data_IF_100631511941
#
_entry.id   IF_100631511941
#
_cell.length_a   1.000
_cell.length_b   1.000
_cell.length_c   1.000
_cell.angle_alpha   90.00
_cell.angle_beta   90.00
_cell.angle_gamma   90.00
#
_symmetry.space_group_name_H-M   'P 1'
#
loop_
_entity.id
_entity.type
_entity.pdbx_description
1 polymer ?
#
# COMPACT_ATOMS: atom_id res chain seq x y z
N UNK A 1 -13.40 -14.95 -18.66
CA UNK A 1 -13.24 -16.06 -18.26
C UNK A 1 -12.91 -14.97 -16.21
N UNK A 2 -14.07 -14.18 -16.52
CA UNK A 2 -13.62 -12.90 -15.02
C UNK A 2 -14.03 -13.09 -14.04
N UNK A 3 -14.80 -14.09 -13.80
CA UNK A 3 -15.16 -14.46 -12.09
C UNK A 3 -14.50 -14.68 -11.39
N UNK A 4 -13.12 -15.81 -11.30
CA UNK A 4 -12.58 -15.86 -10.66
C UNK A 4 -11.33 -14.74 -10.35
N UNK A 5 -11.05 -13.98 -10.81
CA UNK A 5 -10.32 -12.43 -10.25
C UNK A 5 -11.14 -11.93 -9.48
N UNK A 6 -12.55 -11.99 -9.74
CA UNK A 6 -13.61 -11.06 -8.79
C UNK A 6 -13.15 -11.37 -7.04
N UNK A 7 -13.66 -12.81 -7.09
CA UNK A 7 -13.79 -13.99 -6.19
C UNK A 7 -12.50 -13.91 -4.96
N UNK A 8 -11.65 -13.92 -5.70
CA UNK A 8 -9.65 -14.09 -4.80
C UNK A 8 -9.51 -12.91 -4.32
N UNK A 9 -10.19 -11.51 -5.63
CA UNK A 9 -9.96 -10.43 -4.84
C UNK A 9 -11.03 -10.33 -3.80
N UNK A 10 -12.30 -10.00 -3.97
CA UNK A 10 -13.05 -10.18 -2.76
C UNK A 10 -12.78 -10.58 -1.30
N UNK A 11 -11.86 -12.01 -1.26
CA UNK A 11 -11.71 -12.78 -0.45
C UNK A 11 -10.35 -12.31 0.45
N UNK A 12 -9.35 -11.97 -0.78
CA UNK A 12 -8.19 -11.16 -0.15
C UNK A 12 -8.75 -10.00 0.59
N UNK A 13 -9.24 -8.99 0.43
CA UNK A 13 -9.55 -7.58 1.03
C UNK A 13 -10.55 -7.90 2.18
N UNK A 14 -11.46 -8.82 1.82
CA UNK A 14 -12.05 -9.23 3.62
C UNK A 14 -11.06 -10.02 4.09
N UNK A 15 -9.96 -10.64 4.25
CA UNK A 15 -9.12 -11.29 5.02
C UNK A 15 -8.16 -10.12 5.34
N UNK A 16 -7.64 -9.14 4.46
CA UNK A 16 -7.04 -8.13 4.81
C UNK A 16 -7.63 -6.72 6.07
N UNK A 17 -8.98 -6.45 5.38
CA UNK A 17 -10.04 -6.13 7.01
C UNK A 17 -10.00 -6.63 8.01
N UNK A 18 -10.32 -7.87 7.69
CA UNK A 18 -10.26 -8.77 9.26
C UNK A 18 -8.57 -8.77 10.12
N UNK A 19 -7.61 -9.27 9.23
CA UNK A 19 -6.37 -8.39 9.74
C UNK A 19 -5.98 -7.15 10.37
N UNK A 20 -6.38 -6.66 9.43
CA UNK A 20 -6.20 -4.77 10.07
C UNK A 20 -7.13 -4.61 10.99
N UNK A 21 -8.49 -5.03 11.46
CA UNK A 21 -9.12 -5.05 12.53
C UNK A 21 -8.63 -5.86 13.67
N UNK A 22 -8.29 -6.83 13.68
CA UNK A 22 -7.69 -7.47 14.94
C UNK A 22 -5.99 -6.94 15.04
N UNK A 23 -5.23 -6.31 14.45
CA UNK A 23 -4.15 -5.65 14.99
C UNK A 23 -4.80 -4.57 15.41
N UNK A 24 -5.79 -3.61 14.79
CA UNK A 24 -6.03 -2.20 15.84
C UNK A 24 -6.74 -3.00 17.01
N UNK A 25 -7.57 -3.56 17.33
CA UNK A 25 -8.10 -4.12 18.29
C UNK A 25 -7.17 -4.80 19.34
N UNK A 26 -6.53 -5.58 18.90
CA UNK A 26 -5.16 -6.10 19.67
C UNK A 26 -4.40 -5.01 20.20
N UNK A 27 -3.37 -5.05 19.28
CA UNK A 27 -2.23 -3.83 19.73
C UNK A 27 -2.96 -2.25 20.24
N UNK A 28 -3.97 -1.86 19.94
CA UNK A 28 -4.72 -0.81 20.26
C UNK A 28 -4.85 -0.92 21.61
N UNK A 29 -5.57 -1.92 22.14
CA UNK A 29 -5.62 -2.21 23.75
C UNK A 29 -4.65 -1.93 24.54
N UNK A 30 -3.56 -2.96 24.03
CA UNK A 30 -2.68 -3.55 24.85
C UNK A 30 -1.29 -1.63 25.08
N UNK A 31 -1.43 -0.97 23.87
CA UNK A 31 -1.41 0.65 23.86
C UNK A 31 -1.53 1.30 24.90
N UNK A 32 -3.17 1.47 24.60
CA UNK A 32 -4.25 1.98 25.71
C UNK A 32 -4.07 1.84 26.93
N UNK A 33 -3.73 0.92 27.03
CA UNK A 33 -4.08 0.34 29.21
C UNK A 33 -2.74 0.19 29.14
N UNK A 34 -1.39 0.34 28.00
CA UNK A 34 -0.28 0.38 28.97
C UNK A 34 0.03 2.02 29.20
N UNK A 35 -1.21 3.47 28.57
CA UNK A 35 -0.78 4.55 28.58
C UNK A 35 -1.67 5.13 29.95
N UNK A 36 -2.68 4.73 29.69
CA UNK A 36 -3.91 5.49 30.56
C UNK A 36 -4.11 4.75 32.09
N UNK A 37 -3.41 3.57 32.18
CA UNK A 37 -3.54 3.22 33.33
C UNK A 37 -1.68 2.13 34.12
N UNK A 38 -1.30 2.87 33.00
CA UNK A 38 0.15 2.26 33.44
C UNK A 38 0.62 0.50 33.70
N UNK A 39 1.97 0.04 33.48
CA UNK A 39 2.20 -1.13 33.51
C UNK A 39 1.47 -2.18 34.70
N UNK A 40 0.67 -1.98 35.59
CA UNK A 40 0.20 -2.16 36.89
C UNK A 40 -0.95 -2.99 37.04
N UNK A 41 -1.88 -2.54 35.79
CA UNK A 41 -3.33 -3.48 35.69
C UNK A 41 -2.69 -4.45 35.08
N UNK A 42 -4.13 -5.75 35.49
CA UNK A 42 -3.69 -7.25 34.14
C UNK A 42 -4.20 -6.47 33.12
N UNK A 43 -3.92 -6.79 32.05
CA UNK A 43 -4.88 -6.84 30.64
C UNK A 43 -5.41 -8.14 30.33
N UNK A 44 -6.83 -7.80 30.95
CA UNK A 44 -7.94 -8.70 30.42
C UNK A 44 -8.24 -9.20 29.32
N UNK A 45 -8.72 -10.82 29.62
CA UNK A 45 -8.49 -11.46 29.01
C UNK A 45 -9.54 -11.90 27.56
N UNK A 46 -9.73 -10.49 26.94
CA UNK A 46 -9.96 -10.19 25.84
C UNK A 46 -9.32 -9.61 24.78
N UNK A 47 -8.22 -9.55 25.35
CA UNK A 47 -6.92 -9.43 24.11
C UNK A 47 -6.04 -10.61 24.05
N UNK A 48 -6.40 -11.57 24.86
CA UNK A 48 -5.92 -13.07 24.30
C UNK A 48 -6.60 -13.72 23.15
N UNK A 49 -8.28 -13.29 23.80
CA UNK A 49 -9.31 -13.69 22.27
C UNK A 49 -8.54 -12.76 21.06
N UNK A 50 -8.32 -11.77 21.15
CA UNK A 50 -8.12 -11.11 19.46
C UNK A 50 -7.15 -11.41 19.15
N UNK A 51 -6.13 -11.74 20.26
CA UNK A 51 -4.82 -12.28 19.47
C UNK A 51 -4.20 -13.06 19.07
N UNK A 52 -5.17 -14.38 19.38
CA UNK A 52 -5.65 -15.82 18.74
C UNK A 52 -6.40 -15.43 17.48
N UNK A 53 -7.50 -14.47 17.56
CA UNK A 53 -8.18 -14.41 16.29
C UNK A 53 -7.41 -13.98 15.28
N UNK A 54 -6.71 -12.79 15.58
CA UNK A 54 -5.31 -12.18 14.56
C UNK A 54 -4.10 -13.17 14.53
N UNK A 55 -3.75 -13.71 15.46
CA UNK A 55 -2.59 -14.40 14.64
C UNK A 55 -3.44 -15.87 13.57
N UNK A 56 -4.82 -16.27 13.84
CA UNK A 56 -5.41 -17.24 13.08
C UNK A 56 -5.40 -16.25 11.62
N UNK A 57 -5.92 -15.44 11.69
CA UNK A 57 -6.08 -14.51 10.24
C UNK A 57 -4.74 -14.59 9.67
N UNK A 58 -3.78 -14.14 10.50
CA UNK A 58 -2.28 -13.93 9.68
C UNK A 58 -1.92 -14.93 9.43
N UNK A 59 -2.45 -16.11 9.91
CA UNK A 59 -1.71 -17.76 9.26
C UNK A 59 -2.36 -18.15 8.27
N UNK A 60 -3.63 -17.93 7.83
CA UNK A 60 -5.07 -18.08 6.76
C UNK A 60 -4.45 -16.92 5.75
N UNK A 61 -4.34 -16.01 5.62
CA UNK A 61 -3.61 -15.20 5.07
C UNK A 61 -2.43 -15.78 4.38
N UNK A 62 -1.49 -16.55 4.93
CA UNK A 62 -0.11 -16.73 4.38
C UNK A 62 -0.25 -18.03 3.94
N UNK A 63 -1.30 -19.28 4.54
CA UNK A 63 -2.00 -20.18 3.30
C UNK A 63 -2.12 -19.55 2.34
N UNK A 64 -2.97 -18.37 2.08
CA UNK A 64 -3.66 -18.02 0.72
C UNK A 64 -2.41 -17.16 0.31
N UNK A 65 -1.54 -16.85 0.57
CA UNK A 65 -0.51 -16.34 -0.51
C UNK A 65 0.71 -17.73 -0.69
N UNK A 66 0.82 -18.84 0.09
CA UNK A 66 1.08 -20.06 -0.75
C UNK A 66 0.14 -20.62 -1.42
N UNK A 67 -0.74 -20.59 -1.60
CA UNK A 67 -1.76 -21.20 -2.88
C UNK A 67 -1.54 -20.44 -3.98
N UNK A 68 -1.72 -18.60 -4.12
CA UNK A 68 -1.62 -17.61 -4.83
C UNK A 68 -0.32 -18.14 -5.44
N UNK A 69 0.71 -18.43 -5.07
CA UNK A 69 1.72 -18.82 -5.61
C UNK A 69 2.70 -19.93 -6.01
N UNK A 70 1.01 -20.55 -5.86
CA UNK A 70 1.04 -22.20 -6.97
C UNK A 70 0.96 -23.17 -5.87
N UNK A 71 1.18 -22.88 -4.43
CA UNK A 71 1.17 -24.41 -3.42
C UNK A 71 2.22 -25.07 -3.39
N UNK A 72 2.87 -25.11 -4.26
CA UNK A 72 4.22 -26.18 -4.44
C UNK A 72 4.93 -25.94 -3.48
N UNK A 73 5.83 -27.07 -2.93
CA UNK A 73 7.20 -27.30 -1.95
C UNK A 73 8.04 -27.00 -2.68
N UNK A 74 8.36 -26.36 -4.07
CA UNK A 74 9.53 -26.07 -5.22
C UNK A 74 10.09 -24.60 -4.44
N UNK A 75 11.85 -25.05 -4.83
CA UNK A 75 12.34 -23.87 -4.13
C UNK A 75 11.82 -22.34 -4.54
N UNK A 76 11.30 -21.94 -5.44
CA UNK A 76 10.96 -20.73 -5.90
C UNK A 76 9.41 -20.18 -5.74
N UNK A 77 8.65 -21.40 -5.27
CA UNK A 77 7.32 -20.96 -4.38
C UNK A 77 7.85 -20.74 -3.26
N UNK A 78 8.70 -21.39 -2.30
CA UNK A 78 9.36 -21.52 -0.71
C UNK A 78 10.20 -20.10 -0.68
N UNK A 79 10.97 -19.71 -1.92
CA UNK A 79 11.92 -18.19 -2.02
C UNK A 79 11.00 -17.34 -1.85
N UNK A 80 9.51 -17.62 -3.06
CA UNK A 80 8.84 -16.23 -3.06
C UNK A 80 7.82 -15.79 -1.85
N UNK A 81 7.50 -16.94 -1.17
CA UNK A 81 7.14 -16.72 -0.23
C UNK A 81 7.43 -16.34 1.21
N UNK A 82 8.55 -17.01 1.86
CA UNK A 82 9.40 -16.66 3.14
C UNK A 82 10.46 -15.46 2.54
N UNK A 83 10.77 -14.87 1.25
CA UNK A 83 11.62 -13.63 0.86
C UNK A 83 10.82 -12.43 0.42
N UNK A 84 9.55 -12.69 0.21
CA UNK A 84 8.23 -11.53 0.27
C UNK A 84 8.41 -10.66 1.46
N UNK A 85 8.01 -9.56 1.26
CA UNK A 85 7.97 -8.54 2.09
C UNK A 85 6.25 -9.53 2.85
N UNK A 86 5.04 -9.41 1.87
CA UNK A 86 3.77 -10.18 2.57
C UNK A 86 4.22 -11.06 3.42
N UNK A 87 4.88 -12.20 2.89
CA UNK A 87 5.47 -13.29 3.72
C UNK A 87 5.84 -13.30 5.03
N UNK A 88 7.07 -11.99 5.23
CA UNK A 88 7.57 -12.27 6.24
C UNK A 88 6.82 -10.94 7.14
N UNK A 89 5.21 -10.20 6.55
CA UNK A 89 4.53 -9.20 7.69
C UNK A 89 4.05 -10.40 8.08
N UNK A 90 3.70 -11.13 7.38
CA UNK A 90 2.42 -11.77 8.03
C UNK A 90 3.23 -13.07 8.88
N UNK A 91 4.10 -13.73 8.88
CA UNK A 91 5.19 -14.52 10.05
C UNK A 91 5.49 -13.19 11.34
N UNK A 92 5.56 -12.56 10.88
CA UNK A 92 5.77 -11.24 12.14
C UNK A 92 4.35 -11.16 13.13
N UNK A 93 3.82 -10.90 12.29
CA UNK A 93 2.29 -10.52 13.16
C UNK A 93 1.21 -12.08 13.37
N UNK A 94 1.89 -13.34 13.29
CA UNK A 94 1.66 -14.79 13.60
C UNK A 94 2.57 -14.48 14.97
N UNK A 95 4.10 -14.41 14.71
CA UNK A 95 4.60 -14.77 15.83
C UNK A 95 4.10 -13.96 17.04
N UNK A 96 4.12 -12.50 16.39
CA UNK A 96 3.63 -11.38 17.41
C UNK A 96 2.47 -11.53 18.46
N UNK A 97 1.37 -12.37 17.50
CA UNK A 97 -0.34 -12.44 18.44
C UNK A 97 0.63 -13.68 19.19
N UNK A 98 1.27 -14.78 18.61
CA UNK A 98 1.77 -15.94 19.80
C UNK A 98 2.50 -15.66 20.81
N UNK A 99 3.05 -14.66 20.89
CA UNK A 99 4.26 -14.11 21.96
C UNK A 99 3.26 -13.07 23.09
N UNK A 100 1.71 -12.03 22.03
CA UNK A 100 0.90 -11.59 23.47
C UNK A 100 0.51 -12.82 24.04
N UNK A 101 -0.17 -14.04 23.30
CA UNK A 101 -0.91 -14.93 24.02
C UNK A 101 -0.15 -15.61 24.95
N UNK A 102 1.49 -15.97 24.93
CA UNK A 102 2.20 -16.44 25.93
C UNK A 102 2.97 -15.69 26.63
N UNK A 103 2.93 -14.22 26.45
CA UNK A 103 2.76 -13.27 27.52
C UNK A 103 2.23 -12.93 28.85
N UNK A 104 1.23 -13.85 29.09
CA UNK A 104 0.54 -13.87 30.35
C UNK A 104 0.20 -12.53 31.10
N UNK A 105 1.07 -12.65 32.06
CA UNK A 105 0.60 -10.98 32.92
C UNK A 105 1.91 -10.53 32.56
N UNK A 106 2.98 -11.08 31.55
CA UNK A 106 4.13 -10.17 31.14
C UNK A 106 3.97 -9.10 30.13
N UNK A 107 4.28 -7.81 30.71
CA UNK A 107 3.39 -6.79 29.89
C UNK A 107 4.28 -6.08 29.02
N UNK A 108 5.71 -6.20 29.29
CA UNK A 108 6.90 -5.96 28.47
C UNK A 108 6.47 -6.92 27.13
N UNK A 109 6.39 -8.69 27.00
CA UNK A 109 6.83 -9.49 26.09
C UNK A 109 5.03 -8.75 25.41
N UNK A 110 3.68 -8.69 25.50
CA UNK A 110 2.77 -8.13 25.30
C UNK A 110 2.94 -7.04 24.63
N UNK A 111 3.60 -5.81 24.98
CA UNK A 111 3.86 -4.72 24.76
C UNK A 111 4.92 -5.19 23.29
N UNK A 112 6.06 -5.60 23.48
CA UNK A 112 6.62 -5.77 22.15
C UNK A 112 6.22 -6.80 21.14
N UNK A 113 5.21 -7.31 21.35
CA UNK A 113 4.05 -8.53 20.21
C UNK A 113 3.37 -7.16 19.87
N UNK A 114 2.72 -6.45 20.57
CA UNK A 114 1.89 -5.14 20.06
C UNK A 114 2.94 -4.25 19.14
N UNK A 115 3.86 -4.03 19.23
CA UNK A 115 4.79 -3.02 18.21
C UNK A 115 5.18 -4.24 17.28
N UNK A 116 5.04 -5.68 17.65
CA UNK A 116 5.78 -6.28 16.43
C UNK A 116 3.86 -6.38 15.33
N UNK A 117 3.14 -6.57 16.05
CA UNK A 117 1.67 -6.39 15.46
C UNK A 117 1.69 -5.56 14.42
N UNK A 118 1.67 -4.22 14.91
CA UNK A 118 1.98 -2.86 14.29
C UNK A 118 3.61 -2.80 12.99
N UNK A 119 4.30 -3.60 13.26
CA UNK A 119 5.93 -3.41 12.27
C UNK A 119 5.24 -4.21 11.48
N UNK A 120 4.69 -5.60 11.35
CA UNK A 120 4.41 -6.21 10.15
C UNK A 120 3.39 -5.28 9.05
N UNK A 121 2.03 -4.84 9.77
CA UNK A 121 1.72 -4.23 8.72
C UNK A 121 2.43 -3.05 7.88
N UNK A 122 3.70 -2.20 9.07
CA UNK A 122 4.29 -1.17 8.16
C UNK A 122 5.16 -1.84 7.14
N UNK A 123 6.03 -2.94 7.04
CA UNK A 123 6.72 -3.19 6.22
C UNK A 123 6.57 -4.16 5.03
N UNK A 124 4.64 -4.56 4.90
CA UNK A 124 3.93 -4.72 3.87
C UNK A 124 3.67 -3.61 2.66
N UNK A 125 3.54 -2.28 2.91
CA UNK A 125 3.14 -1.43 2.40
C UNK A 125 3.99 -0.50 1.51
N UNK A 126 3.29 0.30 0.40
CA UNK A 126 3.39 1.19 -0.72
C UNK A 126 5.00 1.91 -0.14
N UNK A 127 4.62 2.52 0.70
CA UNK A 127 5.54 3.23 1.92
C UNK A 127 6.98 2.62 2.08
N UNK A 128 6.77 0.94 2.13
CA UNK A 128 8.28 0.83 2.55
C UNK A 128 8.72 0.17 1.41
N UNK A 129 8.08 -0.09 0.50
CA UNK A 129 8.64 -0.47 -1.17
C UNK A 129 9.15 1.22 -1.60
N UNK A 130 8.99 1.85 -1.64
CA UNK A 130 9.06 3.67 -1.92
C UNK A 130 10.20 3.94 -1.05
N UNK A 131 10.32 4.50 0.30
CA UNK A 131 11.05 4.48 0.96
C UNK A 131 11.77 4.12 1.75
N UNK A 132 12.22 2.92 1.59
CA UNK A 132 12.85 1.85 2.61
C UNK A 132 12.70 1.51 4.42
N UNK A 133 13.23 1.20 4.51
CA UNK A 133 13.05 0.84 5.89
C UNK A 133 12.93 2.28 6.69
N UNK A 134 13.45 3.77 6.53
CA UNK A 134 12.52 4.69 7.01
C UNK A 134 11.22 5.23 6.85
N UNK A 135 10.81 4.91 5.25
CA UNK A 135 9.07 4.38 5.25
C UNK A 135 8.55 3.76 5.76
N UNK A 136 9.35 2.53 6.17
CA UNK A 136 8.53 1.38 7.14
C UNK A 136 8.28 2.39 8.27
N UNK A 137 9.46 2.37 8.67
CA UNK A 137 9.15 3.14 10.71
C UNK A 137 8.60 4.25 11.05
N UNK A 138 8.07 5.57 9.31
CA UNK A 138 7.23 6.56 9.54
C UNK A 138 6.11 5.48 9.92
N UNK A 139 6.15 4.73 9.01
CA UNK A 139 4.52 4.14 8.79
C UNK A 139 4.37 3.76 10.31
N UNK A 140 4.97 2.89 10.46
CA UNK A 140 4.74 1.61 12.05
C UNK A 140 4.30 3.46 12.99
N UNK A 141 4.97 3.92 13.09
CA UNK A 141 4.59 5.58 14.00
C UNK A 141 3.45 5.80 13.71
N UNK A 142 2.56 5.76 12.23
CA UNK A 142 1.55 6.41 12.22
C UNK A 142 0.47 5.42 12.11
N UNK A 143 1.37 4.24 11.96
CA UNK A 143 -0.04 2.87 12.26
C UNK A 143 -0.46 2.71 14.42
N UNK A 144 0.85 2.94 14.83
CA UNK A 144 0.72 3.17 16.17
C UNK A 144 0.01 3.94 16.75
N UNK A 145 0.08 4.98 16.76
CA UNK A 145 -0.86 6.25 16.64
C UNK A 145 -2.07 5.83 16.67
N UNK A 146 -2.61 5.00 15.05
CA UNK A 146 -3.87 5.47 14.69
C UNK A 146 -4.60 4.27 15.45
N UNK A 147 -3.74 3.62 16.11
CA UNK A 147 -4.11 1.49 16.91
C UNK A 147 -4.21 2.09 18.58
N UNK A 148 -3.35 3.02 18.85
CA UNK A 148 -3.37 3.35 20.44
C UNK A 148 -4.99 4.25 20.02
N UNK A 149 -4.80 5.13 19.44
CA UNK A 149 -6.28 6.06 19.25
C UNK A 149 -7.35 5.13 19.72
N UNK A 150 -7.56 4.16 18.36
CA UNK A 150 -8.43 3.28 18.31
C UNK A 150 -8.70 2.36 19.47
N UNK A 151 -7.75 1.80 20.15
CA UNK A 151 -7.84 0.94 21.13
C UNK A 151 -8.09 1.52 22.44
N UNK A 152 -8.04 3.06 22.95
CA UNK A 152 -8.63 3.98 23.75
C UNK A 152 -10.25 4.04 23.89
N UNK A 153 -10.71 4.72 22.47
CA UNK A 153 -12.15 4.63 22.19
C UNK A 153 -12.41 3.02 22.06
N UNK A 154 -12.19 2.29 22.27
CA UNK A 154 -12.50 0.85 22.54
C UNK A 154 -12.52 0.49 24.37
N UNK A 155 -11.68 0.75 24.49
CA UNK A 155 -11.68 1.28 26.28
C UNK A 155 -12.87 1.92 26.95
N UNK A 156 -13.14 3.05 26.58
CA UNK A 156 -14.38 4.07 26.58
C UNK A 156 -15.20 3.09 27.10
N UNK A 157 -15.27 2.10 25.78
CA UNK A 157 -16.89 1.51 25.69
C UNK A 157 -16.99 0.31 26.72
N UNK A 158 -15.88 -0.08 27.10
CA UNK A 158 -15.73 -1.36 27.92
C UNK A 158 -15.78 -0.85 28.94
N UNK A 159 -15.71 0.04 29.66
CA UNK A 159 -15.87 0.68 31.06
C UNK A 159 -16.88 0.68 31.52
N UNK A 160 -17.59 0.17 32.97
CA UNK A 160 -19.07 0.02 32.99
C UNK A 160 -19.71 1.41 34.15
N UNK A 161 -18.06 1.07 34.96
CA UNK A 161 -18.34 3.00 36.03
C UNK A 161 -18.22 3.68 35.48
N UNK A 162 -19.61 5.28 35.55
CA UNK A 162 -19.41 6.65 35.12
C UNK A 162 -18.46 7.12 35.85
N UNK A 163 -17.72 6.78 37.01
CA UNK A 163 -16.78 7.51 37.62
C UNK A 163 -15.25 7.42 37.11
N UNK A 164 -15.06 5.74 36.51
CA UNK A 164 -13.80 5.63 35.81
C UNK A 164 -13.96 5.80 34.63
N UNK A 165 -15.42 6.09 33.85
CA UNK A 165 -15.51 6.58 32.64
C UNK A 165 -15.14 8.03 32.16
N UNK A 166 -15.28 8.81 33.51
CA UNK A 166 -15.00 10.38 33.61
C UNK A 166 -13.50 10.57 33.94
N UNK A 167 -12.93 9.63 34.63
CA UNK A 167 -11.21 9.65 34.85
C UNK A 167 -10.72 9.76 33.42
N UNK A 168 -10.88 8.40 32.85
CA UNK A 168 -10.29 7.64 31.77
C UNK A 168 -10.74 8.22 30.52
N UNK A 169 -11.92 8.98 29.96
CA UNK A 169 -11.92 10.02 29.42
C UNK A 169 -11.36 11.43 29.00
N UNK A 170 -11.08 12.05 30.36
CA UNK A 170 -10.27 12.92 30.36
C UNK A 170 -8.52 12.59 29.96
N UNK A 171 -8.35 11.99 30.77
CA UNK A 171 -7.09 11.40 30.14
C UNK A 171 -6.67 11.12 29.06
N UNK A 172 -7.57 9.80 28.33
CA UNK A 172 -7.51 9.93 26.96
C UNK A 172 -7.57 11.72 25.91
N UNK A 173 -8.25 11.95 26.25
CA UNK A 173 -8.79 13.06 25.71
C UNK A 173 -7.37 13.87 25.57
N UNK A 174 -6.98 14.04 26.54
CA UNK A 174 -5.71 14.56 27.02
C UNK A 174 -4.65 14.12 25.97
N UNK A 175 -3.80 13.09 26.01
CA UNK A 175 -2.67 12.13 25.26
C UNK A 175 -3.57 12.61 23.82
N UNK A 176 -4.68 12.21 23.19
CA UNK A 176 -5.27 12.47 21.97
C UNK A 176 -4.77 13.02 21.11
N UNK A 177 -5.20 14.73 21.80
CA UNK A 177 -4.96 15.84 21.15
C UNK A 177 -3.35 15.46 20.35
N UNK A 178 -2.10 15.66 20.77
CA UNK A 178 -1.06 15.32 20.40
C UNK A 178 -0.92 14.12 19.49
N UNK A 179 -1.56 12.66 20.05
CA UNK A 179 -1.88 12.01 18.75
C UNK A 179 -2.15 12.05 17.37
N UNK A 180 -3.41 12.81 17.66
CA UNK A 180 -4.66 12.93 16.34
C UNK A 180 -3.56 13.89 15.17
N UNK A 181 -3.27 14.84 16.63
CA UNK A 181 -2.28 16.05 15.74
C UNK A 181 -1.11 15.79 15.24
N UNK A 182 -0.11 14.70 15.08
CA UNK A 182 0.76 13.92 14.93
C UNK A 182 0.09 13.10 13.18
N UNK A 183 -1.07 12.52 13.39
CA UNK A 183 -1.74 11.78 12.51
C UNK A 183 -2.35 12.09 11.00
N UNK A 184 -2.65 13.59 11.46
CA UNK A 184 -3.39 14.61 10.46
C UNK A 184 -1.90 15.27 9.76
N UNK A 185 -0.93 15.55 10.58
CA UNK A 185 0.71 15.92 9.50
C UNK A 185 1.08 14.50 8.72
N UNK A 186 0.89 13.33 9.31
CA UNK A 186 1.06 12.53 8.56
C UNK A 186 0.92 11.75 7.53
N UNK A 187 -0.41 12.39 7.31
CA UNK A 187 -1.42 11.85 6.48
C UNK A 187 -1.06 12.61 4.64
N UNK A 188 -0.79 14.04 4.88
CA UNK A 188 -0.63 14.83 3.85
C UNK A 188 0.99 14.17 3.40
N UNK A 189 2.34 14.08 4.15
CA UNK A 189 3.02 13.87 4.34
C UNK A 189 3.55 12.48 3.23
N UNK A 190 2.74 11.43 3.62
CA UNK A 190 3.10 10.07 3.32
C UNK A 190 2.33 10.39 1.73
N UNK A 191 1.44 11.03 1.73
CA UNK A 191 0.08 11.39 0.35
C UNK A 191 1.23 12.13 -0.62
N UNK A 192 2.19 13.02 -0.48
CA UNK A 192 3.12 13.60 -1.12
C UNK A 192 4.09 12.61 -1.35
N UNK A 193 4.80 11.68 -0.58
CA UNK A 193 5.42 10.99 -0.64
C UNK A 193 5.21 10.03 -1.91
N UNK A 194 3.87 9.06 -1.67
CA UNK A 194 3.27 8.44 -2.00
C UNK A 194 2.92 8.33 -4.18
N UNK A 195 2.34 9.67 -4.51
CA UNK A 195 1.82 10.77 -5.27
C UNK A 195 2.78 11.68 -6.39
N UNK A 196 3.33 11.81 -5.18
CA UNK A 196 4.25 13.00 -5.75
C UNK A 196 3.97 14.99 -5.99
N UNK A 197 3.91 15.86 -6.41
CA UNK A 197 3.13 16.81 -6.13
C UNK A 197 2.28 17.11 -7.13
N UNK A 198 2.24 16.37 -8.11
CA UNK A 198 1.11 16.65 -9.02
C UNK A 198 0.31 15.38 -9.17
N UNK A 199 -0.63 15.48 -8.36
CA UNK A 199 -2.23 14.56 -8.45
C UNK A 199 -2.88 14.36 -9.71
N UNK A 200 -2.79 13.71 -10.15
CA UNK A 200 -3.79 13.03 -11.16
C UNK A 200 -5.06 12.26 -10.40
N UNK A 201 -5.95 13.01 -10.56
CA UNK A 201 -7.58 12.77 -10.24
C UNK A 201 -8.16 11.93 -10.78
N UNK A 202 -7.91 11.61 -11.79
CA UNK A 202 -8.24 10.05 -12.82
C UNK A 202 -7.99 9.11 -12.52
N UNK A 203 -6.91 9.20 -11.72
CA UNK A 203 -6.60 7.64 -10.69
C UNK A 203 -7.77 6.79 -10.38
N UNK A 204 -7.83 5.75 -10.23
CA UNK A 204 -8.88 5.17 -9.22
C UNK A 204 -8.19 4.92 -7.88
N UNK A 205 -6.74 5.02 -7.43
CA UNK A 205 -5.82 4.82 -6.10
C UNK A 205 -6.53 6.50 -5.51
N UNK A 206 -6.81 7.44 -6.31
CA UNK A 206 -6.88 8.50 -5.36
C UNK A 206 -8.21 9.46 -5.59
N UNK A 207 -9.39 8.57 -5.96
CA UNK A 207 -10.81 8.16 -5.60
C UNK A 207 -10.96 7.43 -4.20
N UNK A 208 -10.49 6.64 -3.86
CA UNK A 208 -10.44 5.61 -2.59
C UNK A 208 -9.33 6.67 -1.46
N UNK A 209 -8.85 7.20 -1.83
CA UNK A 209 -7.30 8.26 -0.93
C UNK A 209 -8.22 9.07 -0.41
N UNK A 210 -9.24 10.32 -1.20
CA UNK A 210 -9.99 10.93 -1.16
C UNK A 210 -11.26 10.58 0.05
N UNK A 211 -11.94 9.37 -0.33
CA UNK A 211 -13.15 8.90 0.23
C UNK A 211 -12.15 8.38 1.85
N UNK A 212 -10.96 7.80 1.87
CA UNK A 212 -10.20 7.39 3.28
C UNK A 212 -9.98 9.19 3.97
N UNK A 213 -9.58 10.15 3.43
CA UNK A 213 -9.75 11.30 3.83
C UNK A 213 -11.04 12.15 4.01
N UNK A 214 -11.88 11.66 3.54
CA UNK A 214 -13.63 12.39 4.10
C UNK A 214 -14.07 11.61 5.53
N UNK A 215 -13.52 10.22 5.50
CA UNK A 215 -14.13 9.81 6.68
C UNK A 215 -13.26 10.01 7.67
N UNK A 216 -12.19 10.13 7.56
CA UNK A 216 -10.86 10.25 8.43
C UNK A 216 -11.58 12.27 9.40
N UNK A 217 -11.97 12.31 8.29
CA UNK A 217 -12.25 14.22 8.57
C UNK A 217 -13.03 14.12 9.38
N UNK A 218 -14.39 13.15 9.22
CA UNK A 218 -15.81 13.30 9.80
C UNK A 218 -15.64 12.46 10.90
N UNK A 219 -14.24 11.51 11.25
CA UNK A 219 -13.93 10.71 12.58
C UNK A 219 -13.29 12.07 13.27
N UNK A 220 -12.86 12.73 13.33
CA UNK A 220 -11.79 14.12 13.68
C UNK A 220 -13.15 15.01 14.52
N UNK A 221 -13.96 15.04 13.28
CA UNK A 221 -15.15 16.26 13.94
C UNK A 221 -15.85 15.37 14.74
N UNK A 222 -16.19 14.33 15.22
CA UNK A 222 -16.75 13.44 16.24
C UNK A 222 -15.68 13.36 17.44
N UNK A 223 -14.65 13.18 17.28
CA UNK A 223 -13.59 13.66 18.41
C UNK A 223 -13.43 14.77 18.83
N UNK A 224 -13.56 15.39 17.84
CA UNK A 224 -13.48 17.63 18.21
C UNK A 224 -14.95 17.62 19.41
N UNK A 225 -15.97 16.81 18.53
CA UNK A 225 -17.66 17.39 19.09
C UNK A 225 -17.27 16.59 20.72
N UNK A 226 -17.00 15.36 21.00
CA UNK A 226 -16.42 14.44 22.36
C UNK A 226 -16.03 15.39 23.11
N UNK A 227 -14.92 15.72 22.69
CA UNK A 227 -13.45 16.86 23.19
C UNK A 227 -14.05 17.80 24.15
N UNK A 228 -14.88 18.64 23.36
CA UNK A 228 -15.27 20.13 23.48
C UNK A 228 -17.06 20.39 24.20
N UNK A 229 -17.79 19.33 23.47
CA UNK A 229 -19.03 18.78 23.99
C UNK A 229 -19.24 18.08 25.10
N UNK A 230 -18.73 16.97 25.00
CA UNK A 230 -19.43 15.62 25.71
C UNK A 230 -18.35 15.76 26.87
N UNK A 231 -17.20 15.24 26.98
CA UNK A 231 -16.27 15.56 28.27
C UNK A 231 -16.01 15.96 29.25
N UNK A 232 -16.57 17.62 29.04
CA UNK A 232 -16.60 18.03 30.24
C UNK A 232 -17.94 18.21 31.00
N UNK A 233 -18.89 17.99 30.53
CA UNK A 233 -20.44 17.73 30.74
C UNK A 233 -20.31 15.79 31.86
N UNK A 234 -19.32 15.28 31.77
CA UNK A 234 -19.44 13.76 32.20
C UNK A 234 -19.56 14.12 33.68
N UNK A 235 -18.79 15.22 34.24
CA UNK A 235 -19.13 15.53 35.53
C UNK A 235 -20.60 15.77 36.48
N UNK A 236 -21.55 16.45 35.39
CA UNK A 236 -22.48 17.14 35.60
C UNK A 236 -23.85 16.08 35.22
N UNK A 237 -23.70 15.46 34.16
CA UNK A 237 -24.53 14.37 33.97
C UNK A 237 -24.75 12.84 33.54
N UNK A 238 -25.29 11.89 34.35
CA UNK A 238 -25.30 10.64 33.64
C UNK A 238 -25.56 10.18 32.24
N UNK A 239 -26.60 10.89 31.54
CA UNK A 239 -27.18 10.96 30.36
C UNK A 239 -26.01 11.40 29.20
N UNK A 240 -25.00 12.48 29.63
CA UNK A 240 -23.66 12.60 29.05
C UNK A 240 -22.72 11.60 29.25
N UNK A 241 -22.51 10.68 29.60
CA UNK A 241 -22.09 9.49 29.45
C UNK A 241 -22.84 8.34 28.74
N UNK A 242 -23.86 8.49 28.66
CA UNK A 242 -24.62 7.36 27.68
C UNK A 242 -24.87 8.40 26.51
N UNK A 243 -24.67 9.27 26.11
CA UNK A 243 -24.37 10.28 24.82
C UNK A 243 -23.15 10.35 24.71
N UNK A 244 -22.27 9.95 25.33
CA UNK A 244 -20.84 9.88 25.01
C UNK A 244 -20.31 8.21 24.37
N UNK A 245 -20.89 6.98 25.13
CA UNK A 245 -21.06 6.25 24.84
C UNK A 245 -21.67 5.95 22.96
N UNK A 246 -22.78 6.47 22.81
CA UNK A 246 -23.53 6.26 21.39
C UNK A 246 -22.40 6.65 20.42
N UNK A 247 -21.79 7.93 20.73
CA UNK A 247 -20.83 8.60 19.99
C UNK A 247 -19.89 8.04 19.80
N UNK A 248 -18.84 7.64 20.89
CA UNK A 248 -18.04 6.75 21.07
C UNK A 248 -18.17 4.91 20.03
N UNK A 249 -18.92 4.84 19.72
CA UNK A 249 -19.93 3.49 18.99
C UNK A 249 -19.62 4.10 17.41
N UNK A 250 -20.28 5.18 17.23
CA UNK A 250 -20.17 5.85 15.65
C UNK A 250 -18.55 5.73 15.50
N UNK A 251 -18.04 6.66 16.13
CA UNK A 251 -16.49 6.71 16.24
C UNK A 251 -15.73 5.70 15.52
N UNK A 252 -15.62 4.54 16.43
CA UNK A 252 -15.68 2.79 16.12
C UNK A 252 -15.90 2.62 14.95
N UNK A 253 -17.37 2.64 14.77
CA UNK A 253 -17.79 2.02 13.69
C UNK A 253 -17.10 2.94 12.15
N UNK A 254 -16.98 4.40 12.47
CA UNK A 254 -16.52 5.20 11.32
C UNK A 254 -14.68 5.24 10.87
N UNK A 255 -13.98 4.84 12.39
CA UNK A 255 -12.77 4.12 12.20
C UNK A 255 -12.60 2.77 12.03
N UNK A 256 -13.48 1.43 11.66
CA UNK A 256 -14.09 0.45 11.12
C UNK A 256 -13.67 0.46 9.53
N UNK A 257 -15.38 1.75 8.99
CA UNK A 257 -15.03 1.98 7.58
C UNK A 257 -13.50 2.74 7.30
N UNK A 258 -13.27 3.34 7.31
CA UNK A 258 -11.38 3.71 7.32
C UNK A 258 -10.91 2.57 6.98
N UNK A 259 -10.66 1.15 7.72
CA UNK A 259 -9.74 0.27 7.71
C UNK A 259 -10.10 -0.60 6.40
N UNK A 260 -11.69 -0.70 6.31
CA UNK A 260 -12.28 -1.31 5.38
C UNK A 260 -11.72 -0.58 4.00
N UNK A 261 -11.65 0.53 3.81
CA UNK A 261 -11.51 1.19 2.83
C UNK A 261 -10.08 1.71 2.40
N UNK A 262 -9.04 1.60 3.54
CA UNK A 262 -7.46 1.46 3.41
C UNK A 262 -7.27 -0.28 3.18
N UNK A 263 -8.12 -1.27 3.41
CA UNK A 263 -7.83 -2.99 2.51
C UNK A 263 -8.01 -2.92 1.33
N UNK A 264 -9.31 -2.19 1.08
CA UNK A 264 -9.97 -1.69 -0.68
C UNK A 264 -8.73 -1.23 -1.15
N UNK A 265 -8.15 0.10 -0.70
CA UNK A 265 -7.08 0.92 -1.28
C UNK A 265 -5.72 0.02 -1.80
N UNK A 266 -5.48 -0.83 -0.76
CA UNK A 266 -4.43 -1.36 -0.96
C UNK A 266 -4.58 -2.85 -1.81
N UNK A 267 -5.48 -3.36 -1.90
CA UNK A 267 -5.62 -4.26 -2.65
C UNK A 267 -6.21 -4.18 -3.84
N UNK A 268 -7.46 -3.74 -4.40
CA UNK A 268 -7.93 -2.77 -5.55
C UNK A 268 -7.30 -2.32 -6.29
N UNK A 269 -6.17 -1.24 -5.78
CA UNK A 269 -5.31 0.10 -6.13
C UNK A 269 -4.08 -0.71 -5.68
N UNK A 270 -3.20 0.38 -6.55
CA UNK A 270 -2.13 0.70 -6.15
C UNK A 270 -1.66 2.26 -7.05
N UNK A 271 -0.95 2.82 -6.08
CA UNK A 271 -0.30 4.50 -6.85
C UNK A 271 0.56 4.06 -8.34
N UNK A 272 -0.18 4.11 -9.25
CA UNK A 272 0.72 4.11 -10.82
C UNK A 272 1.82 5.30 -10.48
N UNK A 273 3.07 5.16 -10.36
CA UNK A 273 4.10 5.90 -10.70
C UNK A 273 4.34 6.30 -11.56
N UNK A 274 4.46 7.74 -11.94
CA UNK A 274 5.25 8.34 -13.20
C UNK A 274 6.92 8.15 -12.65
N UNK A 275 7.47 6.95 -13.42
CA UNK A 275 8.65 6.93 -13.15
C UNK A 275 9.28 8.38 -13.92
N UNK A 276 10.76 8.37 -13.71
CA UNK A 276 11.42 9.42 -13.96
C UNK A 276 11.45 8.50 -15.75
N UNK A 277 12.30 9.73 -16.51
CA UNK A 277 12.77 9.30 -17.95
C UNK A 277 13.61 8.14 -18.04
N UNK A 278 14.27 6.92 -18.54
CA UNK A 278 15.44 5.83 -18.29
C UNK A 278 16.77 6.68 -18.85
N UNK A 279 17.50 7.03 -17.72
CA UNK A 279 19.03 8.08 -18.20
C UNK A 279 19.64 6.57 -18.83
N UNK A 280 20.00 6.98 -20.31
CA UNK A 280 21.05 6.26 -21.51
C UNK A 280 22.10 6.94 -20.72
N UNK A 281 22.89 5.91 -20.55
CA UNK A 281 24.54 6.47 -20.83
C UNK A 281 24.78 6.07 -21.92
N UNK A 282 25.31 7.31 -22.13
CA UNK A 282 26.47 7.69 -23.78
C UNK A 282 25.27 7.47 -25.10
N UNK A 283 24.93 8.75 -25.99
CA UNK A 283 24.32 8.57 -26.99
C UNK A 283 22.56 8.52 -26.86
N UNK A 284 22.36 9.42 -26.19
CA UNK A 284 20.45 8.91 -26.30
C UNK A 284 20.10 8.93 -28.05
N UNK A 285 19.40 8.10 -28.11
CA UNK A 285 18.86 7.72 -29.60
C UNK A 285 17.55 9.35 -30.02
N UNK A 286 17.70 9.57 -31.47
CA UNK A 286 17.07 10.95 -31.81
C UNK A 286 15.64 10.98 -31.19
N UNK A 287 15.39 12.38 -31.10
CA UNK A 287 14.02 12.07 -30.68
C UNK A 287 13.04 11.90 -32.14
N UNK A 288 12.08 10.60 -31.62
CA UNK A 288 11.20 10.65 -32.38
C UNK A 288 9.64 11.45 -32.74
N UNK A 289 9.13 12.39 -33.82
CA UNK A 289 8.31 13.07 -33.70
C UNK A 289 7.09 12.53 -34.89
N UNK A 290 5.88 12.23 -34.19
CA UNK A 290 4.91 11.95 -34.17
C UNK A 290 3.72 12.67 -33.98
N UNK A 291 3.22 13.69 -35.16
CA UNK A 291 2.42 14.40 -34.75
C UNK A 291 2.69 15.47 -34.19
N UNK A 292 1.56 15.03 -32.28
CA UNK A 292 1.97 16.25 -31.40
C UNK A 292 2.58 15.24 -30.33
N UNK A 293 3.40 14.22 -30.26
CA UNK A 293 3.98 13.21 -29.52
C UNK A 293 5.38 13.21 -30.25
N UNK A 294 6.29 13.13 -29.00
CA UNK A 294 7.71 13.45 -28.75
C UNK A 294 8.05 12.04 -28.21
N UNK A 295 8.67 11.37 -29.19
CA UNK A 295 9.65 9.88 -28.21
C UNK A 295 10.77 9.90 -27.88
N UNK A 296 11.36 10.03 -27.03
CA UNK A 296 12.52 10.24 -26.46
C UNK A 296 13.04 9.07 -25.58
N UNK A 297 14.47 8.97 -25.39
CA UNK A 297 14.72 8.38 -24.10
C UNK A 297 14.78 6.31 -24.43
N UNK A 298 14.50 6.41 -25.69
CA UNK A 298 13.83 5.32 -25.65
C UNK A 298 15.16 3.68 -26.07
N UNK A 299 14.90 2.47 -25.10
CA UNK A 299 15.95 1.44 -25.06
C UNK A 299 14.90 0.05 -25.31
N UNK A 300 16.13 -0.74 -25.42
CA UNK A 300 15.74 -2.52 -25.45
C UNK A 300 16.98 -2.89 -24.56
N UNK A 301 16.54 -3.50 -23.25
CA UNK A 301 17.29 -4.03 -22.74
C UNK A 301 18.21 -5.45 -23.51
N UNK A 302 19.23 -6.04 -23.47
CA UNK A 302 20.31 -6.70 -23.78
C UNK A 302 19.75 -8.09 -23.22
N UNK A 303 19.55 -9.22 -23.91
CA UNK A 303 18.68 -10.44 -22.97
C UNK A 303 19.70 -10.98 -22.01
N UNK A 304 19.51 -11.62 -20.75
CA UNK A 304 20.40 -12.02 -20.18
C UNK A 304 20.34 -13.53 -19.82
N UNK A 305 21.56 -14.28 -20.67
CA UNK A 305 21.83 -15.75 -21.03
C UNK A 305 21.39 -15.88 -21.57
N UNK A 306 20.68 -16.98 -21.54
CA UNK A 306 20.23 -17.31 -22.84
C UNK A 306 18.54 -17.83 -22.62
N UNK A 307 17.99 -16.42 -21.74
CA UNK A 307 16.34 -16.73 -21.40
C UNK A 307 15.89 -15.74 -22.73
N UNK A 308 14.71 -15.71 -23.27
CA UNK A 308 14.32 -15.28 -24.69
C UNK A 308 13.37 -14.53 -23.70
N UNK A 309 13.74 -13.48 -23.27
CA UNK A 309 12.98 -12.49 -22.75
C UNK A 309 13.78 -10.57 -22.59
N UNK A 310 13.24 -10.40 -22.74
CA UNK A 310 13.61 -8.64 -23.05
C UNK A 310 12.68 -7.85 -22.75
N UNK A 311 12.63 -6.75 -22.67
CA UNK A 311 11.91 -5.24 -22.32
C UNK A 311 12.59 -3.64 -22.89
N UNK A 312 11.30 -3.06 -23.14
CA UNK A 312 11.98 -1.99 -23.75
C UNK A 312 10.95 -1.28 -22.97
N UNK A 313 11.59 0.07 -23.00
CA UNK A 313 11.82 1.57 -22.44
C UNK A 313 11.89 2.71 -23.61
N UNK A 314 11.11 3.93 -22.85
CA UNK A 314 10.83 5.14 -23.70
C UNK A 314 10.45 6.07 -23.10
N UNK A 315 10.36 7.46 -23.34
CA UNK A 315 9.25 8.38 -23.30
C UNK A 315 8.43 9.15 -24.10
N UNK A 316 7.35 9.36 -23.76
CA UNK A 316 6.31 10.02 -24.55
C UNK A 316 5.90 11.08 -24.42
N UNK A 317 6.43 12.09 -24.84
CA UNK A 317 5.81 13.05 -24.45
C UNK A 317 4.56 13.70 -25.04
N UNK A 318 3.46 14.34 -24.58
CA UNK A 318 2.00 14.72 -25.90
C UNK A 318 2.50 16.59 -25.84
N UNK A 319 2.48 17.20 -26.71
CA UNK A 319 2.60 18.43 -27.10
C UNK A 319 1.53 19.01 -27.38
N UNK A 320 0.58 18.19 -27.95
CA UNK A 320 -1.15 18.53 -27.93
C UNK A 320 -1.85 18.42 -26.91
N UNK A 321 -3.08 19.04 -27.49
CA UNK A 321 -4.10 19.78 -26.58
C UNK A 321 -5.46 18.55 -26.41
N UNK A 322 -5.11 17.48 -26.66
CA UNK A 322 -5.73 16.33 -26.63
C UNK A 322 -5.28 15.28 -25.91
N UNK A 323 -5.74 14.26 -25.14
CA UNK A 323 -4.45 12.64 -24.75
C UNK A 323 -5.20 12.15 -25.84
N UNK A 324 -3.46 11.11 -25.90
CA UNK A 324 -3.66 9.93 -26.55
C UNK A 324 -3.48 8.86 -25.80
N UNK A 325 -3.08 7.62 -26.22
CA UNK A 325 -2.98 6.26 -25.58
C UNK A 325 -2.27 5.39 -26.59
N UNK A 326 -0.92 4.92 -25.64
CA UNK A 326 -0.47 3.53 -26.04
C UNK A 326 -1.10 2.14 -26.35
N UNK A 327 -1.51 1.80 -27.29
CA UNK A 327 -2.31 0.42 -27.65
C UNK A 327 -1.82 -0.85 -27.23
N UNK A 328 -0.49 -0.47 -27.78
CA UNK A 328 0.04 -1.70 -28.44
C UNK A 328 1.46 -1.37 -28.86
N UNK A 329 2.47 -2.81 -28.92
CA UNK A 329 3.73 -2.39 -29.34
C UNK A 329 3.86 -4.02 -30.45
N UNK A 330 4.97 -3.53 -31.52
CA UNK A 330 5.06 -5.29 -32.25
C UNK A 330 6.69 -5.02 -32.08
N UNK A 331 7.51 -6.28 -31.95
CA UNK A 331 8.98 -6.21 -32.36
C UNK A 331 9.16 -7.74 -33.36
N UNK A 332 9.39 -7.39 -34.67
CA UNK A 332 9.75 -8.45 -35.18
C UNK A 332 11.05 -9.76 -34.98
N UNK A 333 11.85 -8.98 -34.06
CA UNK A 333 12.84 -9.81 -32.69
C UNK A 333 12.31 -10.73 -31.87
N UNK A 334 10.67 -10.84 -31.56
CA UNK A 334 9.95 -11.66 -31.05
C UNK A 334 9.32 -11.78 -31.08
N UNK A 335 8.14 -12.89 -30.20
CA UNK A 335 6.83 -13.56 -30.54
C UNK A 335 5.90 -12.82 -30.57
N UNK A 336 6.32 -12.29 -28.96
CA UNK A 336 5.26 -11.26 -28.72
C UNK A 336 6.09 -9.98 -28.11
N UNK A 337 5.28 -8.58 -28.10
CA UNK A 337 5.29 -7.53 -27.45
C UNK A 337 4.48 -6.89 -26.82
N UNK A 338 3.94 -7.10 -25.14
CA UNK A 338 2.58 -7.13 -24.63
C UNK A 338 3.50 -5.53 -23.49
N UNK A 339 2.23 -4.82 -24.03
CA UNK A 339 2.40 -3.57 -22.49
C UNK A 339 2.55 -4.50 -21.08
N UNK A 340 3.19 -4.09 -20.27
CA UNK A 340 3.75 -4.68 -18.82
C UNK A 340 3.56 -3.52 -17.98
N UNK A 341 2.59 -3.59 -16.88
CA UNK A 341 3.09 -2.68 -15.64
C UNK A 341 3.71 -3.50 -14.31
N UNK A 342 4.77 -3.34 -13.91
CA UNK A 342 5.04 -3.52 -12.12
C UNK A 342 4.10 -3.17 -11.32
N UNK A 343 3.39 -3.51 -10.60
CA UNK A 343 2.73 -3.07 -9.42
C UNK A 343 3.26 -4.07 -8.41
N UNK A 344 2.90 -2.98 -6.98
CA UNK A 344 2.95 -3.94 -6.08
C UNK A 344 1.38 -4.18 -5.01
N UNK A 345 1.34 -5.38 -5.20
CA UNK A 345 0.04 -5.77 -4.75
C UNK A 345 0.36 -6.56 -3.57
N UNK A 346 -0.60 -6.22 -2.54
CA UNK A 346 -0.76 -7.15 -1.00
C UNK A 346 0.69 -7.61 -0.61
N UNK A 347 1.91 -6.27 -0.46
CA UNK A 347 3.19 -6.93 -0.68
C UNK A 347 3.90 -7.61 -1.46
N UNK A 348 3.34 -8.06 -2.30
CA UNK A 348 4.16 -8.68 -3.71
C UNK A 348 4.22 -7.74 -4.99
N UNK A 349 5.69 -7.76 -5.56
CA UNK A 349 5.88 -7.25 -6.65
C UNK A 349 5.56 -8.04 -7.84
N UNK A 350 5.01 -7.76 -8.46
CA UNK A 350 4.27 -8.39 -9.84
C UNK A 350 4.78 -7.40 -10.80
N UNK A 351 4.51 -8.13 -12.28
CA UNK A 351 4.47 -7.87 -13.35
C UNK A 351 3.39 -8.01 -14.33
N UNK A 352 2.46 -7.30 -14.66
CA UNK A 352 1.07 -7.96 -15.12
C UNK A 352 0.76 -7.02 -16.75
N UNK A 353 0.55 -7.93 -17.28
CA UNK A 353 -0.13 -7.24 -18.95
C UNK A 353 -0.91 -5.95 -18.78
N UNK A 354 -1.04 -4.78 -19.55
CA UNK A 354 -1.83 -3.90 -19.59
C UNK A 354 -2.74 -3.76 -20.82
N UNK A 355 -3.72 -4.87 -20.65
CA UNK A 355 -4.17 -4.47 -22.52
C UNK A 355 -4.74 -3.31 -22.72
N UNK A 356 -5.34 -2.79 -21.40
CA UNK A 356 -6.14 -1.31 -21.90
C UNK A 356 -5.20 -0.55 -22.53
N UNK A 357 -3.91 -0.64 -22.56
CA UNK A 357 -2.65 0.81 -22.84
C UNK A 357 -2.52 1.25 -21.64
N UNK A 358 -1.27 2.64 -22.20
CA UNK A 358 -1.30 3.21 -21.71
C UNK A 358 -1.51 4.76 -21.83
N UNK A 359 -2.29 5.45 -21.17
CA UNK A 359 -2.41 6.83 -21.47
C UNK A 359 -1.69 7.78 -21.49
N UNK A 360 -1.58 9.01 -22.59
CA UNK A 360 -0.29 9.86 -23.04
C UNK A 360 -1.14 11.08 -22.69
N UNK A 361 -1.36 11.73 -21.47
CA UNK A 361 -1.87 13.16 -21.39
C UNK A 361 -1.80 14.15 -22.14
N UNK A 362 -2.36 14.80 -22.62
CA UNK A 362 -2.50 16.02 -23.07
C UNK A 362 -1.32 17.23 -22.36
N UNK A 363 -0.61 17.99 -22.92
CA UNK A 363 0.79 18.53 -22.00
C UNK A 363 1.33 17.92 -21.50
N UNK A 364 1.58 17.03 -21.35
CA UNK A 364 1.93 15.62 -20.56
C UNK A 364 2.97 14.51 -21.38
N UNK A 365 3.36 13.99 -20.21
CA UNK A 365 4.04 12.65 -21.05
C UNK A 365 4.12 10.83 -20.07
N UNK A 366 3.78 10.02 -20.65
CA UNK A 366 4.30 8.79 -20.54
C UNK A 366 5.33 8.21 -20.58
N UNK A 367 5.79 7.93 -18.82
CA UNK A 367 7.46 7.11 -18.95
C UNK A 367 7.10 5.80 -19.25
N UNK A 368 7.84 4.58 -19.89
CA UNK A 368 7.97 3.10 -19.76
C UNK A 368 9.60 3.19 -19.49
N UNK A 369 9.85 2.77 -17.69
CA UNK A 369 11.03 2.90 -17.27
C UNK A 369 11.15 1.13 -16.27
N UNK A 370 12.10 0.74 -16.17
CA UNK A 370 12.39 -0.13 -14.90
C UNK A 370 11.73 0.05 -13.93
N UNK A 371 11.12 -1.41 -13.04
CA UNK A 371 10.45 -1.57 -12.39
C UNK A 371 8.77 -0.50 -12.20
N UNK A 372 8.66 -0.13 -13.68
CA UNK A 372 7.22 0.89 -13.77
C UNK A 372 6.78 -0.28 -15.43
N UNK A 373 6.18 0.65 -15.91
CA UNK A 373 5.11 0.27 -17.52
C UNK A 373 6.32 0.25 -17.90
N UNK A 374 6.14 -0.67 -18.68
CA UNK A 374 7.20 -1.58 -19.69
C UNK A 374 6.25 -1.82 -21.04
N UNK A 375 7.58 -2.33 -22.37
CA UNK A 375 7.21 -3.42 -23.12
C UNK A 375 7.79 -4.18 -23.34
N UNK A 376 7.24 -5.90 -22.46
CA UNK A 376 7.58 -7.09 -22.33
C UNK A 376 7.68 -7.86 -23.61
N UNK A 377 8.88 -8.15 -24.13
CA UNK A 377 9.62 -8.93 -25.01
C UNK A 377 9.67 -10.08 -24.85
N UNK A 378 8.55 -11.80 -25.08
CA UNK A 378 8.87 -12.44 -24.39
C UNK A 378 8.84 -13.86 -26.04
N UNK A 379 9.74 -14.85 -25.92
CA UNK A 379 10.34 -15.63 -26.91
C UNK A 379 10.74 -15.08 -28.65
N UNK A 380 12.14 -13.98 -27.72
CA UNK A 380 13.19 -13.34 -28.54
C UNK A 380 13.67 -14.54 -29.74
N UNK A 381 13.72 -14.15 -30.62
CA UNK A 381 14.11 -15.29 -32.25
C UNK A 381 15.75 -15.40 -32.06
N UNK A 382 16.52 -14.72 -31.44
CA UNK A 382 18.05 -14.44 -30.76
C UNK A 382 18.24 -13.80 -29.65
N UNK A 383 19.22 -14.09 -29.06
CA UNK A 383 19.88 -13.27 -27.58
C UNK A 383 20.04 -11.99 -28.59
N UNK A 384 19.39 -11.13 -27.47
CA UNK A 384 19.54 -9.79 -27.70
C UNK A 384 21.30 -9.31 -27.64
N UNK A 385 21.99 -7.92 -27.91
CA UNK A 385 23.07 -8.24 -27.55
C UNK A 385 23.14 -6.51 -27.97
N UNK A 386 24.00 -6.23 -26.52
CA UNK A 386 24.29 -4.64 -26.75
C UNK A 386 25.16 -4.00 -27.77
N UNK A 387 24.50 -3.26 -28.38
CA UNK A 387 24.76 -2.28 -29.63
C UNK A 387 24.25 -2.49 -30.85
N UNK A 388 23.53 -3.49 -31.03
CA UNK A 388 22.38 -4.07 -31.89
C UNK A 388 21.54 -2.63 -32.07
N UNK A 389 20.72 -3.47 -32.81
CA UNK A 389 19.48 -2.05 -33.13
C UNK A 389 18.19 -2.71 -33.10
N UNK A 390 16.96 -3.15 -32.96
CA UNK A 390 15.56 -3.34 -33.55
C UNK A 390 14.74 -2.20 -33.69
N UNK A 391 14.12 -2.59 -34.80
CA UNK A 391 12.61 -1.90 -35.38
C UNK A 391 11.39 -2.36 -34.00
N UNK A 392 10.93 -1.67 -34.06
CA UNK A 392 9.48 -1.75 -33.04
C UNK A 392 8.60 -0.82 -33.93
N UNK A 393 7.29 -1.45 -33.87
CA UNK A 393 6.16 -0.33 -34.07
C UNK A 393 5.33 -0.24 -32.70
N UNK A 394 5.13 1.05 -32.39
CA UNK A 394 4.04 1.70 -31.59
C UNK A 394 2.85 1.40 -32.22
N UNK A 395 1.61 1.56 -31.66
CA UNK A 395 0.58 1.97 -31.95
C UNK A 395 -0.44 2.62 -31.08
N UNK A 396 -0.35 4.07 -31.72
CA UNK A 396 -1.36 4.90 -30.77
C UNK A 396 -2.75 4.68 -31.12
N UNK A 397 -3.69 5.51 -30.19
CA UNK A 397 -5.34 5.38 -30.22
C UNK A 397 -5.29 6.26 -31.21
N UNK A 398 -4.67 7.48 -31.30
CA UNK A 398 -5.14 8.97 -31.88
C UNK A 398 -3.95 9.22 -33.06
N UNK A 399 -2.46 9.14 -32.72
CA UNK A 399 -1.36 8.73 -33.36
C UNK A 399 -1.17 8.05 -34.58
N UNK A 400 -1.75 6.60 -34.04
CA UNK A 400 -1.75 6.00 -35.25
C UNK A 400 -0.08 5.09 -34.95
N UNK A 401 0.68 4.49 -36.02
CA UNK A 401 1.32 3.40 -35.77
C UNK A 401 2.90 4.58 -35.85
N UNK A 402 3.56 4.18 -35.53
CA UNK A 402 4.73 4.98 -35.19
C UNK A 402 6.00 4.21 -35.24
N UNK A 403 7.53 4.14 -36.16
CA UNK A 403 8.14 3.35 -36.10
C UNK A 403 9.26 3.76 -35.45
N UNK A 404 9.93 2.77 -34.25
CA UNK A 404 11.28 3.48 -33.62
C UNK A 404 12.19 2.00 -34.19
N UNK A 405 13.45 3.05 -34.14
CA UNK A 405 14.66 1.89 -34.04
C UNK A 405 15.17 1.84 -33.08
N UNK A 406 15.08 0.81 -32.20
CA UNK A 406 15.51 1.25 -30.68
C UNK A 406 17.08 0.63 -30.81
N UNK A 407 17.76 1.09 -30.22
CA UNK A 407 19.36 0.57 -29.44
C UNK A 407 19.05 -0.68 -28.45
N UNK A 408 19.64 -1.58 -28.20
CA UNK A 408 19.72 -2.35 -27.59
C UNK A 408 21.21 -2.29 -26.34
N UNK A 409 20.95 -2.21 -25.35
CA UNK A 409 21.87 -1.77 -24.12
C UNK A 409 22.22 -2.46 -23.12
N UNK A 410 23.31 -3.02 -22.64
CA UNK A 410 23.26 -3.65 -21.24
C UNK A 410 22.88 -3.03 -20.10
N UNK A 411 23.05 -1.63 -19.92
CA UNK A 411 22.42 -0.70 -19.10
C UNK A 411 21.05 0.12 -19.34
N UNK A 412 20.19 -0.39 -18.74
CA UNK A 412 18.87 0.19 -18.43
C UNK A 412 18.64 0.31 -16.79
N UNK A 413 19.27 1.11 -16.37
CA UNK A 413 18.91 1.83 -14.98
C UNK A 413 17.96 2.59 -14.52
N UNK A 414 16.76 2.57 -13.64
CA UNK A 414 16.07 3.42 -13.18
C UNK A 414 16.89 4.36 -11.97
N UNK A 415 17.21 5.46 -11.76
CA UNK A 415 17.42 5.88 -10.94
C UNK A 415 16.96 5.57 -9.54
N UNK A 416 17.82 4.82 -8.38
CA UNK A 416 17.23 4.81 -7.20
C UNK A 416 18.33 6.14 -6.49
N UNK A 417 17.66 6.75 -6.19
CA UNK A 417 18.69 7.39 -4.91
C UNK A 417 18.53 6.82 -3.73
N UNK A 418 19.62 6.05 -3.36
CA UNK A 418 20.57 5.85 -2.04
C UNK A 418 20.77 6.91 -1.73
N UNK A 419 20.31 7.46 -0.59
CA UNK A 419 20.61 8.23 0.72
C UNK A 419 20.14 7.39 2.07
#
# INVERSE_FOLDING_TARGET
>A
MDGGLTLELVFSTLLKTMLYGGVFATAGLIFADASLYGYRRRLELNSLGLAAFTGLIAATQFCFLFLRLGGGFDAPTLSALFGSAAGLSLILQFVSAVAIGLGGTRPLIRLAGAVGLVAGLAFSGHMAARAGVGGAIFVGLHIGLATWWFGGLWRLLSLESPTELGEVAQRFSQQAFGAVLALVMAGPFMAVILLGTEIDLSQPYVGWLVLKVALVAGLLGLAAFNRWRLVPRLAESEAAGQLLRRVVKGEVGLFGAVLVVTACLTTLSAPVHRFEAPVLSEAAPPVVEAGALRISQYAMRATRGTVPVSAIYLTVDNTGKTPDRLLSAQCACAETASLHIMSMRDGLMGMAPAPEGFSVPAQAGLVLAPMGAHIMLTGTNRPLVEGERQKVILTFEREGRVELDIPVTGQVSAHSHNH
#
